data_IF_670822382733
#
_entry.id   IF_670822382733
#
_cell.length_a   1.000
_cell.length_b   1.000
_cell.length_c   1.000
_cell.angle_alpha   90.00
_cell.angle_beta   90.00
_cell.angle_gamma   90.00
#
_symmetry.space_group_name_H-M   'P 1'
#
loop_
_entity.id
_entity.type
_entity.pdbx_description
1 polymer ?
#
# COMPACT_ATOMS: atom_id res chain seq x y z
N UNK A 1 -7.63 2.94 -12.38
CA UNK A 1 -6.23 2.86 -13.08
C UNK A 1 -4.52 2.86 -12.75
N UNK A 2 -4.44 3.56 -11.96
CA UNK A 2 -2.93 3.43 -11.39
C UNK A 2 -2.35 2.22 -11.29
N UNK A 3 -3.16 1.42 -9.89
CA UNK A 3 -2.63 0.25 -9.75
C UNK A 3 -2.64 -1.16 -10.67
N UNK A 4 -3.71 -1.13 -11.82
CA UNK A 4 -3.18 -1.42 -13.01
C UNK A 4 -2.15 -1.26 -14.32
N UNK A 5 -1.39 -0.13 -14.29
CA UNK A 5 -0.53 0.36 -14.54
C UNK A 5 0.42 0.30 -14.18
N UNK A 6 0.66 0.47 -12.21
CA UNK A 6 1.76 -0.44 -11.72
C UNK A 6 2.44 -1.56 -12.11
N UNK A 7 0.73 -2.27 -11.83
CA UNK A 7 0.71 -4.16 -12.44
C UNK A 7 1.65 -4.11 -13.31
N UNK A 8 1.67 -4.01 -14.21
CA UNK A 8 1.68 -4.00 -15.69
C UNK A 8 3.17 -4.09 -15.42
N UNK A 9 4.07 -2.60 -14.79
CA UNK A 9 5.71 -2.43 -14.86
C UNK A 9 5.98 -3.45 -14.52
N UNK A 10 5.54 -4.00 -13.48
CA UNK A 10 6.30 -5.18 -12.79
C UNK A 10 6.49 -6.30 -13.48
N UNK A 11 4.83 -6.65 -14.10
CA UNK A 11 4.97 -7.96 -15.02
C UNK A 11 6.02 -7.32 -16.02
N UNK A 12 6.83 -6.76 -16.11
CA UNK A 12 7.34 -6.15 -17.90
C UNK A 12 8.90 -5.88 -17.04
N UNK A 13 9.03 -6.61 -16.13
CA UNK A 13 10.40 -6.33 -15.55
C UNK A 13 11.39 -5.47 -14.50
N UNK A 14 10.29 -5.05 -13.97
CA UNK A 14 10.62 -3.73 -12.58
C UNK A 14 11.21 -3.08 -12.66
N UNK A 15 11.74 -2.04 -13.20
CA UNK A 15 12.64 -1.63 -13.32
C UNK A 15 13.17 0.01 -11.59
N UNK A 16 12.25 -0.81 -11.39
CA UNK A 16 11.82 0.60 -10.53
C UNK A 16 11.96 -0.52 -8.65
N UNK A 17 11.75 -1.83 -8.66
CA UNK A 17 12.00 -2.76 -7.56
C UNK A 17 10.39 -2.71 -6.50
N UNK A 18 9.70 -2.32 -7.61
CA UNK A 18 8.45 -2.80 -7.09
C UNK A 18 7.73 -4.37 -6.70
N UNK A 19 6.84 -4.39 -5.54
CA UNK A 19 6.03 -5.48 -5.58
C UNK A 19 4.47 -5.10 -5.40
N UNK A 20 3.93 -6.50 -6.03
CA UNK A 20 2.81 -6.64 -5.74
C UNK A 20 1.75 -7.59 -4.79
N UNK A 21 1.32 -7.42 -3.60
CA UNK A 21 0.77 -7.80 -2.70
C UNK A 21 -0.87 -8.18 -2.70
N UNK A 22 -1.43 -9.39 -2.73
CA UNK A 22 -2.71 -9.33 -2.92
C UNK A 22 -2.83 -10.28 -1.47
N UNK A 23 -4.32 -10.12 -1.23
CA UNK A 23 -4.61 -10.53 -0.30
C UNK A 23 -5.00 -12.19 0.22
N UNK A 24 -5.42 -12.51 -1.83
CA UNK A 24 -5.72 -14.00 -1.79
C UNK A 24 -5.49 -14.08 -3.37
N UNK A 25 -5.36 -15.22 -4.05
CA UNK A 25 -5.07 -15.54 -5.13
C UNK A 25 -5.76 -17.03 -5.61
N UNK A 26 -6.79 -16.97 -6.46
CA UNK A 26 -6.93 -16.26 -7.85
C UNK A 26 -7.80 -15.18 -7.64
N UNK A 27 -8.54 -14.95 -6.44
CA UNK A 27 -10.14 -14.66 -5.97
C UNK A 27 -9.28 -13.21 -5.47
N UNK A 28 -8.63 -12.53 -5.53
CA UNK A 28 -8.23 -11.12 -4.43
C UNK A 28 -9.29 -10.08 -4.61
N UNK A 29 -9.14 -9.79 -3.11
CA UNK A 29 -10.14 -8.15 -3.10
C UNK A 29 -9.04 -7.50 -2.80
N UNK A 30 -8.20 -7.50 -2.75
CA UNK A 30 -7.72 -6.16 -2.36
C UNK A 30 -5.84 -6.37 -2.97
N UNK A 31 -5.48 -5.78 -3.89
CA UNK A 31 -4.19 -5.30 -4.39
C UNK A 31 -3.58 -3.99 -3.76
N UNK A 32 -2.16 -4.40 -3.40
CA UNK A 32 -1.55 -3.29 -3.03
C UNK A 32 -0.27 -3.50 -3.95
N UNK A 33 0.29 -1.93 -4.34
CA UNK A 33 1.51 -2.19 -4.94
C UNK A 33 2.72 -1.20 -3.88
N UNK A 34 3.47 -1.20 -3.72
CA UNK A 34 4.51 -0.96 -2.73
C UNK A 34 5.93 -0.92 -3.49
N UNK A 35 6.83 0.25 -3.05
CA UNK A 35 8.43 0.27 -3.32
C UNK A 35 8.79 -1.39 -2.52
N UNK A 36 9.76 -2.17 -2.90
CA UNK A 36 10.37 -3.54 -1.88
C UNK A 36 11.11 -2.89 -0.90
N UNK A 37 10.78 -3.44 0.46
CA UNK A 37 11.29 -2.90 1.47
C UNK A 37 12.75 -2.96 1.43
N UNK A 38 13.46 -3.52 0.77
CA UNK A 38 14.89 -3.43 0.72
C UNK A 38 15.55 -2.61 0.02
N UNK A 39 14.61 -1.65 -1.29
CA UNK A 39 15.01 -1.11 -2.41
C UNK A 39 14.69 0.26 -1.27
N UNK A 40 14.33 0.84 -0.31
CA UNK A 40 14.02 1.67 0.86
C UNK A 40 15.16 1.83 1.68
N UNK A 41 15.32 3.11 0.94
CA UNK A 41 17.33 3.14 1.94
C UNK A 41 16.59 4.60 3.24
N UNK A 42 15.86 5.26 2.86
CA UNK A 42 15.76 6.28 3.80
C UNK A 42 14.00 6.11 4.22
N UNK A 43 14.35 5.79 5.94
CA UNK A 43 13.08 5.58 6.74
C UNK A 43 11.74 7.08 6.35
N UNK A 44 12.75 8.20 6.29
CA UNK A 44 11.67 9.38 6.24
C UNK A 44 11.09 9.96 4.80
N UNK A 45 11.40 8.77 3.59
CA UNK A 45 11.61 9.37 2.55
C UNK A 45 10.05 8.64 2.09
N UNK A 46 8.77 9.79 2.47
CA UNK A 46 7.63 9.02 1.89
C UNK A 46 7.44 9.53 0.44
N UNK A 47 8.19 10.17 -0.62
CA UNK A 47 7.79 9.71 -1.88
C UNK A 47 8.37 8.59 -2.12
N UNK A 48 9.53 8.59 -1.90
CA UNK A 48 10.03 7.17 -2.76
C UNK A 48 9.20 5.58 -2.05
N UNK A 49 8.50 5.67 -1.12
CA UNK A 49 7.95 5.19 -0.01
C UNK A 49 6.12 4.85 -0.51
N UNK A 50 5.76 4.86 -1.56
CA UNK A 50 4.63 5.30 -1.97
C UNK A 50 3.91 3.65 -2.25
N UNK A 51 2.92 3.75 -1.58
CA UNK A 51 2.02 2.65 -1.97
C UNK A 51 0.26 3.07 -2.61
N UNK A 52 0.20 1.95 -3.29
CA UNK A 52 -1.17 2.49 -4.08
C UNK A 52 -2.04 0.93 -4.08
N UNK A 53 -2.79 1.51 -3.60
CA UNK A 53 -4.32 0.19 -2.99
C UNK A 53 -5.37 0.20 -4.12
N UNK A 54 -6.32 -0.91 -4.34
CA UNK A 54 -6.82 -1.34 -4.44
C UNK A 54 -7.87 -2.51 -4.23
N UNK A 55 -9.36 -2.09 -3.53
CA UNK A 55 -9.88 -2.53 -2.90
C UNK A 55 -11.32 -3.03 -3.26
N UNK A 56 -11.71 -3.97 -3.35
CA UNK A 56 -13.35 -4.57 -3.44
C UNK A 56 -13.96 -5.00 -2.23
N UNK A 57 -12.95 -4.83 -1.14
CA UNK A 57 -13.98 -5.15 0.56
C UNK A 57 -12.98 -3.97 1.19
N UNK A 58 -13.54 -3.61 2.39
CA UNK A 58 -13.53 -2.61 2.84
C UNK A 58 -12.63 -3.36 4.14
N UNK A 59 -13.13 -4.32 4.88
CA UNK A 59 -12.68 -4.73 5.78
C UNK A 59 -11.02 -6.03 5.53
N UNK A 60 -11.31 -6.49 4.50
CA UNK A 60 -10.05 -6.95 3.44
C UNK A 60 -8.92 -5.68 3.89
N UNK A 61 -9.27 -4.61 3.00
CA UNK A 61 -8.00 -3.45 3.06
C UNK A 61 -7.63 -3.14 4.47
N UNK A 62 -8.84 -3.11 5.74
CA UNK A 62 -8.57 -2.93 6.90
C UNK A 62 -7.58 -4.12 7.57
N UNK A 63 -8.23 -4.69 7.28
CA UNK A 63 -7.31 -6.01 7.93
C UNK A 63 -5.76 -6.20 7.23
N UNK A 64 -6.01 -5.46 5.79
CA UNK A 64 -4.61 -5.82 5.10
C UNK A 64 -3.37 -4.61 5.56
N UNK A 65 -3.72 -3.28 5.79
CA UNK A 65 -3.44 -2.26 6.43
C UNK A 65 -3.15 -2.46 7.86
N UNK A 66 -3.67 -3.13 8.74
CA UNK A 66 -3.55 -3.43 9.91
C UNK A 66 -2.43 -4.17 10.18
N UNK A 67 -2.06 -5.01 9.32
CA UNK A 67 -1.15 -6.45 9.47
C UNK A 67 0.85 -5.30 9.47
N UNK A 68 1.53 -6.09 10.06
CA UNK A 68 2.72 -5.17 10.00
C UNK A 68 3.50 -5.91 8.50
N UNK A 69 3.15 -6.89 7.90
CA UNK A 69 4.03 -7.16 6.65
C UNK A 69 3.84 -6.41 5.41
N UNK A 70 2.57 -6.12 4.99
CA UNK A 70 1.65 -5.27 4.08
C UNK A 70 2.31 -3.85 4.00
N UNK A 71 2.51 -3.11 5.47
CA UNK A 71 2.59 -1.70 5.59
C UNK A 71 3.70 -1.74 6.72
N UNK A 72 4.73 -1.04 6.54
CA UNK A 72 5.49 -0.70 7.49
C UNK A 72 5.46 0.76 8.04
N UNK A 73 4.50 0.29 9.35
CA UNK A 73 3.88 1.93 9.99
C UNK A 73 5.29 2.84 10.69
N UNK A 74 6.06 2.35 10.80
CA UNK A 74 7.60 2.77 11.31
C UNK A 74 8.38 3.77 10.42
N UNK A 75 8.32 3.28 9.06
CA UNK A 75 8.40 4.64 7.77
C UNK A 75 7.76 4.95 7.83
N UNK A 76 7.96 6.73 7.04
CA UNK A 76 6.89 7.77 6.50
C UNK A 76 6.80 7.29 5.15
N UNK A 77 5.15 7.32 4.60
CA UNK A 77 4.85 6.68 3.48
C UNK A 77 3.67 7.46 2.83
N UNK A 78 3.64 7.38 1.44
CA UNK A 78 1.81 7.90 0.77
C UNK A 78 1.72 6.55 0.41
N UNK A 79 0.16 6.39 0.67
CA UNK A 79 -0.54 5.86 0.27
C UNK A 79 -1.85 6.63 -1.66
N UNK A 80 -1.74 6.09 -2.16
CA UNK A 80 -2.22 6.38 -3.30
C UNK A 80 -3.61 5.48 -3.50
N UNK A 81 -4.72 6.29 -3.57
CA UNK A 81 -5.74 5.15 -4.28
C UNK A 81 -7.12 5.74 -4.16
N UNK A 82 -8.26 5.65 -5.34
CA UNK A 82 -9.57 6.49 -5.83
C UNK A 82 -11.17 5.98 -5.07
N UNK A 83 -10.74 4.97 -4.07
CA UNK A 83 -11.83 4.35 -3.14
C UNK A 83 -12.51 5.14 -2.62
N UNK A 84 -13.58 5.49 -2.44
CA UNK A 84 -14.11 6.35 -1.00
C UNK A 84 -13.65 5.85 0.22
N UNK A 85 -13.90 6.25 1.55
CA UNK A 85 -13.58 5.81 2.23
C UNK A 85 -11.98 5.51 2.99
N UNK A 86 -11.07 5.84 1.84
CA UNK A 86 -9.90 5.74 1.70
C UNK A 86 -8.83 6.20 3.12
N UNK A 87 -9.34 7.32 2.70
CA UNK A 87 -8.61 8.42 4.01
C UNK A 87 -9.16 8.36 5.07
N UNK A 88 -10.74 8.03 5.45
CA UNK A 88 -11.44 7.80 6.84
C UNK A 88 -10.38 6.55 7.49
N UNK A 89 -10.30 5.48 6.25
CA UNK A 89 -9.89 4.18 6.80
C UNK A 89 -8.40 4.10 6.90
N UNK A 90 -7.41 4.81 6.60
CA UNK A 90 -6.22 5.22 6.79
C UNK A 90 -5.75 5.95 7.95
N UNK A 91 -6.67 6.96 7.96
CA UNK A 91 -6.64 7.88 9.53
C UNK A 91 -7.33 7.02 10.68
N UNK A 92 -8.11 6.23 10.36
CA UNK A 92 -8.72 5.57 11.62
C UNK A 92 -7.31 4.42 12.02
N UNK A 93 -6.52 4.16 11.67
CA UNK A 93 -5.72 2.73 11.24
C UNK A 93 -4.46 3.88 11.83
N UNK A 94 -4.49 4.79 11.67
CA UNK A 94 -3.18 4.99 11.90
C UNK A 94 -2.87 6.29 12.93
N UNK A 95 -4.43 6.51 13.86
CA UNK A 95 -4.60 6.53 15.45
C UNK A 95 -4.48 5.78 16.03
N UNK A 96 -5.13 4.90 15.75
CA UNK A 96 -5.20 3.63 16.64
C UNK A 96 -3.89 3.34 16.87
N UNK A 97 -2.77 3.52 16.02
CA UNK A 97 -1.41 3.09 16.20
C UNK A 97 -0.49 4.55 16.85
N UNK A 98 -1.06 5.50 17.20
CA UNK A 98 -0.86 6.87 17.56
C UNK A 98 0.21 7.53 16.68
N UNK A 99 0.07 7.73 15.25
CA UNK A 99 0.89 8.33 14.64
C UNK A 99 -0.07 9.59 13.85
N UNK A 100 0.71 10.30 13.07
CA UNK A 100 0.28 11.64 12.34
C UNK A 100 -0.15 11.26 11.19
N UNK A 101 -1.39 11.40 10.60
CA UNK A 101 -1.47 12.00 9.35
C UNK A 101 -1.71 12.76 8.69
N UNK A 102 -0.85 13.47 7.75
CA UNK A 102 -0.80 15.13 7.53
C UNK A 102 -1.12 14.83 5.84
#
# INVERSE_FOLDING_TARGET
LQVLGTVMTVARGNPAGHEVLVDSWPHFRVVLTRLRPEENRDPGDFYANQLTGYYQDEGAWRALLGGTEAVDWSRAFQIQGMQEGLYEAVCQLARAKGLRVE
#
